data_IF_523763845447
#
_entry.id   IF_523763845447
#
_cell.length_a   1.000
_cell.length_b   1.000
_cell.length_c   1.000
_cell.angle_alpha   90.00
_cell.angle_beta   90.00
_cell.angle_gamma   90.00
#
_symmetry.space_group_name_H-M   'P 1'
#
loop_
_entity.id
_entity.type
_entity.pdbx_description
1 polymer ?
#
# COMPACT_ATOMS: atom_id res chain seq x y z
N UNK A 1 14.28 -27.37 40.31
CA UNK A 1 14.21 -26.49 39.82
C UNK A 1 13.88 -26.17 38.34
N UNK A 2 12.51 -26.05 38.28
CA UNK A 2 12.40 -26.36 36.90
C UNK A 2 12.99 -24.52 36.11
N UNK A 3 13.63 -24.72 34.62
CA UNK A 3 14.69 -23.45 33.94
C UNK A 3 13.35 -22.76 33.39
N UNK A 4 13.10 -21.56 33.00
CA UNK A 4 11.90 -20.95 32.70
C UNK A 4 11.83 -21.10 31.52
N UNK A 5 10.99 -21.57 30.86
CA UNK A 5 11.14 -21.51 29.29
C UNK A 5 10.97 -20.14 28.96
N UNK A 6 11.61 -18.71 28.95
CA UNK A 6 11.61 -17.50 27.98
C UNK A 6 10.41 -17.76 26.74
N UNK A 7 9.76 -16.95 26.92
CA UNK A 7 8.58 -17.57 25.86
C UNK A 7 9.75 -16.45 24.34
N UNK A 8 10.13 -16.93 23.45
CA UNK A 8 10.48 -16.24 22.27
C UNK A 8 9.35 -16.08 21.40
N UNK A 9 9.20 -14.56 21.69
CA UNK A 9 8.29 -13.71 20.95
C UNK A 9 8.43 -14.34 19.61
N UNK A 10 7.41 -14.84 18.50
CA UNK A 10 7.97 -14.85 17.41
C UNK A 10 7.90 -13.41 16.88
N UNK A 11 8.38 -12.83 16.13
CA UNK A 11 8.46 -11.75 15.39
C UNK A 11 8.84 -12.11 13.72
N UNK A 12 7.57 -12.36 13.41
CA UNK A 12 7.59 -12.64 12.11
C UNK A 12 7.53 -10.88 11.64
N UNK A 13 8.66 -10.30 10.75
CA UNK A 13 8.59 -9.08 10.82
C UNK A 13 9.42 -8.08 10.29
N UNK A 14 9.64 -8.13 9.27
CA UNK A 14 10.95 -7.51 8.33
C UNK A 14 12.63 -8.25 8.72
N UNK A 15 13.60 -8.25 7.73
CA UNK A 15 14.60 -8.46 7.42
C UNK A 15 15.53 -7.51 8.52
N UNK A 16 16.65 -8.54 9.00
CA UNK A 16 17.61 -7.19 9.75
C UNK A 16 18.10 -6.06 9.02
N UNK A 17 19.11 -5.67 9.45
CA UNK A 17 19.67 -4.52 8.40
C UNK A 17 21.09 -4.87 7.77
N UNK A 18 20.93 -5.02 6.03
CA UNK A 18 22.02 -5.51 5.83
C UNK A 18 22.42 -4.41 4.58
N UNK A 19 24.12 -4.30 5.10
CA UNK A 19 24.81 -2.95 4.24
C UNK A 19 24.09 -1.73 4.56
N UNK A 20 23.53 -1.42 2.96
CA UNK A 20 22.79 0.56 3.30
C UNK A 20 21.31 -0.01 3.95
N UNK A 21 20.48 -0.80 3.39
CA UNK A 21 19.17 -1.52 4.10
C UNK A 21 18.69 -1.19 5.42
N UNK A 22 18.11 -0.30 5.63
CA UNK A 22 17.68 0.19 6.72
C UNK A 22 16.46 -0.28 7.15
N UNK A 23 15.77 -1.48 7.86
CA UNK A 23 14.28 -1.75 8.10
C UNK A 23 13.36 -0.43 8.59
N UNK A 24 14.20 0.87 9.26
CA UNK A 24 13.81 2.01 9.92
C UNK A 24 13.00 2.84 8.82
N UNK A 25 13.49 2.42 7.24
CA UNK A 25 13.20 3.19 6.24
C UNK A 25 12.08 2.40 5.19
N UNK A 26 11.95 1.61 5.63
CA UNK A 26 10.82 0.67 4.88
C UNK A 26 9.68 1.09 5.11
N UNK A 27 8.66 1.35 4.41
CA UNK A 27 7.70 2.05 4.13
C UNK A 27 6.53 1.70 2.58
N UNK A 28 5.88 0.67 3.30
CA UNK A 28 4.32 0.07 2.35
C UNK A 28 3.58 1.39 1.67
N UNK A 29 4.09 1.84 0.47
CA UNK A 29 3.46 3.18 -0.15
C UNK A 29 2.50 2.97 -1.05
N UNK A 30 1.57 1.87 -1.13
CA UNK A 30 0.81 1.15 -1.94
C UNK A 30 -0.43 0.83 -1.29
N UNK A 31 -1.76 1.89 -1.42
CA UNK A 31 -3.07 1.58 -1.04
C UNK A 31 -3.96 1.44 -2.05
N UNK A 32 -5.11 0.53 -1.71
CA UNK A 32 -6.18 0.12 -2.55
C UNK A 32 -7.45 0.82 -2.05
N UNK A 33 -8.36 1.51 -2.46
CA UNK A 33 -9.93 1.61 -2.16
C UNK A 33 -10.98 0.93 -2.71
N UNK A 34 -12.04 0.59 -2.76
CA UNK A 34 -13.21 0.09 -3.03
C UNK A 34 -14.61 1.12 -2.74
N UNK A 35 -15.51 1.34 -3.36
CA UNK A 35 -16.71 1.71 -3.20
C UNK A 35 -17.49 0.55 -3.37
N UNK A 36 -18.94 0.85 -2.88
CA UNK A 36 -19.93 -0.34 -3.35
C UNK A 36 -21.02 0.75 -3.06
N UNK A 37 -22.37 0.79 -3.90
CA UNK A 37 -23.74 0.94 -3.44
C UNK A 37 -24.38 -0.50 -2.98
N UNK A 38 -24.71 -1.12 -1.27
CA UNK A 38 -25.11 -1.90 -0.74
C UNK A 38 -26.59 -2.36 -1.15
N UNK A 39 -27.21 -1.53 -2.27
CA UNK A 39 -28.82 -1.61 -3.01
C UNK A 39 -28.53 -1.48 -4.09
N UNK A 40 -27.31 -1.83 -4.86
CA UNK A 40 -27.23 -2.44 -6.36
C UNK A 40 -27.91 -0.93 -7.58
N UNK A 41 -28.03 -0.02 -6.65
CA UNK A 41 -28.14 0.85 -7.71
C UNK A 41 -27.42 1.66 -8.68
N UNK A 42 -27.58 2.07 -9.88
CA UNK A 42 -26.95 2.55 -10.62
C UNK A 42 -27.08 4.00 -10.80
N UNK A 43 -25.66 4.44 -10.29
CA UNK A 43 -25.64 6.19 -10.40
C UNK A 43 -24.18 6.86 -10.60
N UNK A 44 -24.23 7.87 -10.69
CA UNK A 44 -22.89 8.27 -11.51
C UNK A 44 -21.70 8.88 -9.70
N UNK A 45 -22.89 9.13 -8.97
CA UNK A 45 -22.10 9.42 -7.78
C UNK A 45 -20.90 8.20 -7.11
N UNK A 46 -21.54 7.17 -7.48
CA UNK A 46 -20.48 5.94 -7.03
C UNK A 46 -18.98 5.98 -7.89
N UNK A 47 -18.57 6.76 -8.82
CA UNK A 47 -17.47 7.22 -9.48
C UNK A 47 -17.26 8.13 -9.31
N UNK A 48 -17.70 9.14 -8.74
CA UNK A 48 -16.96 10.67 -7.94
C UNK A 48 -16.45 9.96 -6.28
N UNK A 49 -17.67 9.50 -5.50
CA UNK A 49 -16.57 8.72 -4.84
C UNK A 49 -15.39 7.95 -5.06
N UNK A 50 -15.29 7.27 -5.86
CA UNK A 50 -14.11 6.29 -6.08
C UNK A 50 -12.95 7.50 -6.48
N UNK A 51 -12.98 8.17 -7.17
CA UNK A 51 -12.14 9.21 -7.55
C UNK A 51 -11.59 9.84 -6.21
N UNK A 52 -12.15 10.46 -5.62
CA UNK A 52 -12.30 11.18 -4.27
C UNK A 52 -11.82 9.81 -3.33
N UNK A 53 -11.91 9.05 -3.31
CA UNK A 53 -11.04 7.85 -2.42
C UNK A 53 -9.74 7.72 -3.09
N UNK A 54 -9.63 7.27 -4.32
CA UNK A 54 -7.84 7.33 -4.68
C UNK A 54 -7.15 9.03 -4.52
N UNK A 55 -7.95 9.88 -4.99
CA UNK A 55 -7.15 11.59 -4.28
C UNK A 55 -6.84 10.90 -2.84
N UNK A 56 -7.25 10.39 -2.46
CA UNK A 56 -7.26 10.48 -0.65
C UNK A 56 -5.61 9.27 -0.63
N UNK A 57 -5.80 8.92 -1.33
CA UNK A 57 -4.21 7.91 -1.46
C UNK A 57 -3.38 8.30 -2.11
N UNK A 58 -3.67 9.45 -3.06
CA UNK A 58 -2.10 10.23 -3.66
C UNK A 58 -1.26 10.35 -2.43
N UNK A 59 -1.75 10.23 -1.41
CA UNK A 59 -0.41 10.57 -0.49
C UNK A 59 0.33 9.34 0.50
N UNK A 60 -0.04 7.93 -0.62
CA UNK A 60 0.16 6.88 0.15
C UNK A 60 0.29 6.11 -0.73
N UNK A 61 0.47 7.11 -2.42
CA UNK A 61 0.94 6.14 -3.67
C UNK A 61 1.94 6.39 -4.71
N UNK A 62 2.70 5.58 -4.18
CA UNK A 62 3.89 6.03 -5.46
C UNK A 62 3.92 7.31 -6.40
N UNK A 63 4.10 8.31 -5.85
CA UNK A 63 4.61 9.34 -6.60
C UNK A 63 6.46 8.41 -7.66
N UNK A 64 6.20 7.62 -8.43
CA UNK A 64 7.08 7.02 -9.49
C UNK A 64 6.84 6.85 -10.31
N UNK A 65 5.85 7.74 -11.04
CA UNK A 65 5.90 7.81 -12.82
C UNK A 65 6.84 8.98 -12.54
N UNK A 66 8.34 8.79 -13.47
CA UNK A 66 8.87 9.28 -14.37
C UNK A 66 7.51 10.13 -15.54
N UNK A 67 7.62 11.56 -15.17
CA UNK A 67 6.74 11.68 -16.82
C UNK A 67 7.21 11.04 -18.11
N UNK A 68 7.66 10.58 -18.43
CA UNK A 68 8.32 9.91 -19.50
C UNK A 68 7.95 8.19 -19.87
N UNK A 69 7.62 7.76 -18.84
CA UNK A 69 7.34 6.21 -19.65
C UNK A 69 5.87 6.05 -20.21
N UNK A 70 6.01 6.51 -20.84
CA UNK A 70 5.24 6.17 -22.10
C UNK A 70 5.77 4.88 -23.41
N UNK A 71 5.33 3.86 -22.12
CA UNK A 71 6.07 2.79 -23.12
C UNK A 71 4.91 2.46 -24.89
N UNK A 72 4.48 3.26 -25.20
CA UNK A 72 3.09 3.22 -26.56
C UNK A 72 4.09 3.56 -27.58
N UNK A 73 5.02 3.37 -28.15
CA UNK A 73 5.00 3.87 -29.85
C UNK A 73 4.01 3.97 -30.70
N UNK A 74 3.41 5.09 -30.83
CA UNK A 74 2.16 5.60 -31.73
C UNK A 74 2.58 5.15 -32.87
N UNK A 75 1.93 4.31 -33.78
CA UNK A 75 1.59 3.73 -34.85
C UNK A 75 0.70 2.46 -34.87
#
# INVERSE_FOLDING_TARGET
MPRRQSFVKGQVGMPSRVGLYNPAFEHDACGVAMVVDMHGRRSRDIVDKAITALVNLEHRGAQGAEPHTGDAPAS
#
